data_IF_893046856169
#
_entry.id   IF_893046856169
#
_cell.length_a   1.000
_cell.length_b   1.000
_cell.length_c   1.000
_cell.angle_alpha   90.00
_cell.angle_beta   90.00
_cell.angle_gamma   90.00
#
_symmetry.space_group_name_H-M   'P 1'
#
loop_
_entity.id
_entity.type
_entity.pdbx_description
1 polymer ?
#
# COMPACT_ATOMS: atom_id res chain seq x y z
N UNK A 1 2.20 10.37 13.12
CA UNK A 1 1.01 9.78 13.92
C UNK A 1 -0.41 11.17 13.13
N UNK A 2 -0.29 11.59 13.10
CA UNK A 2 -1.33 12.96 13.06
C UNK A 2 -1.84 12.73 11.85
N UNK A 3 -0.83 12.38 10.26
CA UNK A 3 -1.21 12.57 9.24
C UNK A 3 -1.97 11.13 8.87
N UNK A 4 -1.34 10.00 9.78
CA UNK A 4 -2.10 8.54 9.33
C UNK A 4 -3.05 8.72 10.33
N UNK A 5 -3.88 9.07 11.23
CA UNK A 5 -4.47 9.44 12.38
C UNK A 5 -6.00 9.89 11.21
N UNK A 6 -5.55 11.08 10.62
CA UNK A 6 -6.40 11.11 9.69
C UNK A 6 -6.72 10.25 8.48
N UNK A 7 -5.90 10.06 7.77
CA UNK A 7 -6.21 8.93 6.92
C UNK A 7 -6.80 7.63 7.20
N UNK A 8 -6.74 7.05 8.44
CA UNK A 8 -7.27 6.10 8.97
C UNK A 8 -8.89 6.60 9.39
N UNK A 9 -9.16 7.47 9.78
CA UNK A 9 -10.37 8.34 10.18
C UNK A 9 -11.54 8.60 8.81
N UNK A 10 -10.71 9.13 8.09
CA UNK A 10 -11.24 8.95 6.80
C UNK A 10 -11.94 7.71 6.09
N UNK A 11 -10.67 6.47 6.35
CA UNK A 11 -11.33 5.68 5.63
C UNK A 11 -12.22 5.20 6.65
N UNK A 12 -12.76 5.20 8.24
CA UNK A 12 -13.26 4.67 8.89
C UNK A 12 -14.93 5.70 8.15
N UNK A 13 -15.08 6.15 7.48
CA UNK A 13 -16.63 7.23 7.33
C UNK A 13 -16.64 6.80 6.01
N UNK A 14 -15.57 5.57 5.01
CA UNK A 14 -15.59 5.60 3.70
C UNK A 14 -16.13 4.57 3.46
N UNK A 15 -16.77 3.92 2.59
CA UNK A 15 -17.19 2.88 2.20
C UNK A 15 -16.06 1.63 2.20
N UNK A 16 -16.93 0.35 1.83
CA UNK A 16 -15.64 -0.73 1.58
C UNK A 16 -15.00 -0.79 0.22
N UNK A 17 -15.64 0.26 -0.53
CA UNK A 17 -14.98 0.20 -2.37
C UNK A 17 -13.53 1.27 -1.78
N UNK A 18 -13.34 2.34 -0.93
CA UNK A 18 -12.26 2.97 -1.27
C UNK A 18 -10.80 2.65 -0.76
N UNK A 19 -10.10 3.19 -1.38
CA UNK A 19 -8.23 2.38 -1.18
C UNK A 19 -7.74 3.65 -1.07
N UNK A 20 -7.10 4.02 0.16
CA UNK A 20 -6.26 4.94 0.36
C UNK A 20 -4.64 4.38 0.15
N UNK A 21 -3.73 5.06 -0.95
CA UNK A 21 -2.94 4.70 -1.33
C UNK A 21 -1.57 6.14 -0.50
N UNK A 22 -0.32 5.82 -0.43
CA UNK A 22 0.49 6.83 -0.30
C UNK A 22 1.95 6.45 -0.87
N UNK A 23 2.55 7.51 -1.60
CA UNK A 23 3.83 7.62 -1.96
C UNK A 23 5.42 7.98 -0.82
N UNK A 24 5.86 7.60 0.01
CA UNK A 24 6.68 8.51 0.48
C UNK A 24 7.86 8.84 -0.11
N UNK A 25 8.45 9.86 0.14
CA UNK A 25 10.04 11.02 -0.07
C UNK A 25 10.82 9.95 -0.92
N UNK A 26 11.02 9.34 -1.87
CA UNK A 26 11.84 8.17 -2.89
C UNK A 26 10.91 6.95 -2.92
N UNK A 27 9.61 7.01 -3.01
CA UNK A 27 8.78 6.16 -3.37
C UNK A 27 8.19 6.63 -4.46
N UNK A 28 9.08 7.09 -5.10
CA UNK A 28 8.16 7.62 -6.78
C UNK A 28 7.39 8.85 -6.55
N UNK A 29 6.88 9.43 -5.25
CA UNK A 29 6.27 10.72 -4.90
C UNK A 29 6.61 11.45 -6.34
N UNK A 30 5.46 12.29 -6.56
CA UNK A 30 5.72 13.17 -8.08
C UNK A 30 5.66 14.53 -7.67
N UNK A 31 5.07 14.89 -6.10
CA UNK A 31 4.78 15.81 -5.18
C UNK A 31 5.62 15.78 -3.85
N UNK A 32 6.22 16.70 -3.45
CA UNK A 32 6.98 17.23 -2.50
C UNK A 32 6.24 17.58 -0.52
N UNK A 33 4.69 17.82 -1.03
CA UNK A 33 4.36 17.83 0.39
C UNK A 33 3.44 16.31 0.56
N UNK A 34 3.08 15.79 1.72
CA UNK A 34 2.43 14.89 1.99
C UNK A 34 0.83 15.07 1.68
N UNK A 35 0.36 13.77 0.69
CA UNK A 35 -0.93 13.61 0.21
C UNK A 35 -1.15 12.21 0.08
N UNK A 36 -2.26 11.65 0.60
CA UNK A 36 -2.91 10.63 0.13
C UNK A 36 -3.78 10.64 -1.45
N UNK A 37 -3.65 9.74 -1.66
CA UNK A 37 -4.74 9.07 -3.29
C UNK A 37 -5.25 8.09 -2.66
N UNK A 38 -6.46 8.20 -4.40
CA UNK A 38 -7.43 7.40 -3.54
C UNK A 38 -8.09 6.53 -4.63
N UNK A 39 -8.43 5.56 -4.93
CA UNK A 39 -9.08 4.73 -5.73
C UNK A 39 -10.63 4.54 -5.23
N UNK A 40 -11.30 3.99 -6.20
CA UNK A 40 -12.88 3.28 -5.62
C UNK A 40 -12.76 2.31 -6.66
N UNK A 41 -13.14 1.32 -5.89
CA UNK A 41 -13.12 -0.17 -6.84
C UNK A 41 -14.68 -0.73 -6.77
N UNK A 42 -14.93 -1.77 -7.22
CA UNK A 42 -16.08 -2.07 -7.28
C UNK A 42 -17.54 -1.59 -8.28
N UNK A 43 -16.88 -0.29 -9.18
CA UNK A 43 -17.65 0.51 -10.14
C UNK A 43 -17.51 -0.39 -11.66
N UNK A 44 -19.01 0.20 -12.18
CA UNK A 44 -18.42 -0.93 -13.50
C UNK A 44 -17.67 -1.01 -14.29
N UNK A 45 -17.23 -2.20 -14.84
CA UNK A 45 -15.87 -2.51 -15.01
C UNK A 45 -14.48 -2.67 -14.54
N UNK A 46 -14.50 -2.50 -13.22
CA UNK A 46 -13.44 -2.00 -12.27
C UNK A 46 -13.24 -3.56 -11.53
N UNK A 47 -12.36 -4.56 -11.01
CA UNK A 47 -12.04 -5.36 -10.46
C UNK A 47 -12.45 -4.20 -8.84
N UNK A 48 -12.90 -5.55 -8.23
CA UNK A 48 -13.56 -5.26 -6.77
C UNK A 48 -12.66 -5.56 -5.81
N UNK A 49 -11.09 -5.91 -6.16
CA UNK A 49 -9.54 -6.10 -4.93
C UNK A 49 -8.64 -5.63 -6.03
N UNK A 50 -7.59 -5.21 -5.76
CA UNK A 50 -5.94 -5.13 -6.18
C UNK A 50 -5.25 -6.03 -6.29
N UNK A 51 -4.85 -6.73 -6.88
CA UNK A 51 -3.77 -7.82 -7.08
C UNK A 51 -3.36 -8.45 -5.58
N UNK A 52 -2.49 -7.41 -5.26
CA UNK A 52 -1.59 -7.69 -3.59
C UNK A 52 -2.35 -7.95 -2.60
N UNK A 53 -4.40 -7.28 -2.89
CA UNK A 53 -4.97 -7.70 -1.73
C UNK A 53 -5.76 -9.33 -1.55
N UNK A 54 -5.48 -9.99 -2.80
CA UNK A 54 -6.00 -11.28 -2.98
C UNK A 54 -4.61 -12.15 -2.59
N UNK A 55 -3.22 -11.90 -2.30
CA UNK A 55 -2.15 -13.00 -1.81
C UNK A 55 -2.14 -13.48 -0.39
N UNK A 56 -1.88 -14.38 0.05
CA UNK A 56 -1.18 -15.11 1.34
C UNK A 56 -0.73 -14.36 2.00
N UNK A 57 -0.61 -14.18 3.26
CA UNK A 57 -0.55 -13.33 4.50
C UNK A 57 0.17 -14.71 5.21
N UNK A 58 1.48 -14.79 5.32
CA UNK A 58 2.09 -15.38 6.88
C UNK A 58 2.09 -14.49 7.66
N UNK A 59 0.91 -14.95 9.04
CA UNK A 59 0.85 -14.62 10.12
C UNK A 59 1.94 -14.73 10.86
N UNK A 60 2.91 -13.57 11.68
CA UNK A 60 3.46 -13.76 12.74
C UNK A 60 2.81 -13.37 14.25
N UNK A 61 1.73 -12.77 14.15
CA UNK A 61 0.89 -11.78 15.69
C UNK A 61 -0.77 -11.57 15.15
N UNK A 62 -1.13 -12.92 15.99
CA UNK A 62 -2.99 -12.41 16.10
C UNK A 62 -3.54 -12.34 17.10
N UNK A 63 -4.47 -11.91 16.98
CA UNK A 63 -5.02 -11.16 18.19
C UNK A 63 -6.70 -11.09 17.55
N UNK A 64 -7.68 -10.93 18.32
CA UNK A 64 -8.84 -10.43 18.12
C UNK A 64 -9.15 -9.04 17.51
N UNK A 65 -8.55 -8.29 18.20
CA UNK A 65 -8.21 -6.91 17.76
C UNK A 65 -7.19 -6.62 17.09
N UNK A 66 -5.79 -7.32 16.20
CA UNK A 66 -5.28 -6.90 15.59
C UNK A 66 -4.52 -8.28 15.59
N UNK A 67 -3.75 -8.03 14.26
CA UNK A 67 -2.87 -9.26 13.43
C UNK A 67 -1.69 -8.49 12.34
N UNK A 68 -0.75 -8.81 12.51
CA UNK A 68 0.66 -8.31 11.83
C UNK A 68 0.74 -10.11 11.08
N UNK A 69 1.38 -9.74 10.07
CA UNK A 69 1.87 -10.69 8.82
C UNK A 69 2.90 -10.07 7.88
N UNK A 70 3.39 -10.72 7.11
CA UNK A 70 3.72 -10.13 5.41
C UNK A 70 3.09 -11.10 4.80
N UNK A 71 2.90 -10.24 3.06
CA UNK A 71 2.80 -11.08 1.88
C UNK A 71 3.59 -12.01 1.88
N UNK A 72 3.44 -13.29 1.36
CA UNK A 72 4.33 -14.34 0.39
C UNK A 72 4.49 -14.35 -0.81
N UNK A 73 5.27 -14.56 -1.35
CA UNK A 73 5.74 -14.75 -2.81
C UNK A 73 5.05 -12.95 -3.38
N UNK A 74 5.06 -12.09 -2.89
CA UNK A 74 5.38 -11.02 -3.93
C UNK A 74 6.67 -10.39 -3.75
N UNK A 75 7.13 -9.72 -5.23
CA UNK A 75 8.29 -9.54 -5.10
C UNK A 75 8.70 -8.19 -4.83
N UNK A 76 8.00 -7.55 -3.63
CA UNK A 76 8.37 -6.47 -2.23
C UNK A 76 7.99 -7.05 -1.36
N UNK A 77 9.03 -6.72 -0.01
CA UNK A 77 8.51 -6.94 0.89
C UNK A 77 7.17 -5.94 1.45
N UNK A 78 6.48 -6.85 1.80
CA UNK A 78 5.15 -6.26 2.20
C UNK A 78 4.75 -6.93 3.71
N UNK A 79 4.79 -5.86 4.89
CA UNK A 79 4.10 -5.90 6.26
C UNK A 79 2.72 -5.81 5.58
N UNK A 80 2.27 -7.13 6.53
CA UNK A 80 0.28 -6.48 6.64
C UNK A 80 0.08 -6.79 7.93
N UNK A 81 -0.65 -5.39 8.30
CA UNK A 81 -1.43 -5.41 9.57
C UNK A 81 -3.34 -5.32 9.04
N UNK A 82 -3.55 -5.83 10.01
CA UNK A 82 -5.20 -5.99 10.10
C UNK A 82 -5.78 -5.54 11.76
N UNK A 83 -6.59 -4.55 11.36
CA UNK A 83 -7.69 -4.12 12.67
C UNK A 83 -8.55 -3.46 12.84
N UNK A 84 -9.13 -3.97 14.30
CA UNK A 84 -10.35 -3.93 14.69
C UNK A 84 -11.19 -2.11 14.50
N UNK A 85 -10.09 -1.64 15.09
CA UNK A 85 -10.86 -0.09 14.56
C UNK A 85 -9.67 0.86 13.95
N UNK A 86 -9.89 1.83 13.01
CA UNK A 86 -9.24 2.45 12.11
C UNK A 86 -7.42 3.29 13.41
N UNK A 87 -7.95 3.57 14.35
CA UNK A 87 -7.27 4.24 15.35
C UNK A 87 -5.71 3.26 15.57
N UNK A 88 -6.10 1.70 16.10
CA UNK A 88 -5.13 0.60 16.02
C UNK A 88 -4.56 0.12 14.92
N UNK A 89 -5.28 0.30 13.24
CA UNK A 89 -4.47 0.19 12.30
C UNK A 89 -3.70 1.43 12.09
N UNK A 90 -3.94 2.71 12.53
CA UNK A 90 -2.90 3.70 12.44
C UNK A 90 -1.85 3.78 13.05
N UNK A 91 -2.01 3.12 14.77
CA UNK A 91 -1.01 3.06 15.63
C UNK A 91 0.12 2.57 15.07
N UNK A 92 -0.47 1.51 14.77
CA UNK A 92 0.58 -0.06 14.06
C UNK A 92 1.24 0.22 12.84
N UNK A 93 0.59 1.27 11.95
CA UNK A 93 0.83 0.93 10.59
C UNK A 93 2.06 2.13 10.66
N UNK A 94 1.80 3.35 11.44
CA UNK A 94 3.01 4.17 12.04
C UNK A 94 4.28 3.59 12.58
N UNK A 95 3.84 3.18 12.82
CA UNK A 95 4.82 1.90 14.09
C UNK A 95 5.73 1.58 13.13
N UNK A 96 5.45 1.00 12.12
CA UNK A 96 6.13 0.01 10.86
C UNK A 96 6.91 1.33 10.04
N UNK A 97 6.39 2.27 10.02
CA UNK A 97 6.66 3.54 9.02
C UNK A 97 8.10 4.38 9.68
N UNK A 98 7.82 4.28 10.88
CA UNK A 98 9.05 4.75 11.72
C UNK A 98 10.19 3.84 11.93
N UNK A 99 9.99 2.48 11.73
CA UNK A 99 11.17 2.12 11.91
C UNK A 99 12.20 2.14 10.15
N UNK A 100 10.78 2.01 9.32
CA UNK A 100 11.20 2.32 7.86
C UNK A 100 12.23 3.43 7.67
N UNK A 101 11.60 4.55 7.93
CA UNK A 101 11.95 6.15 8.20
C UNK A 101 13.40 6.14 9.36
N UNK A 102 13.69 5.39 10.61
CA UNK A 102 15.33 5.37 11.05
C UNK A 102 15.97 4.76 10.22
N UNK A 103 15.70 4.02 9.20
CA UNK A 103 16.78 2.92 8.41
C UNK A 103 16.71 3.57 6.51
N UNK A 104 16.34 4.74 6.76
CA UNK A 104 16.29 5.88 5.49
C UNK A 104 15.98 5.07 4.21
N UNK A 105 14.65 3.74 4.79
CA UNK A 105 13.76 2.89 3.73
C UNK A 105 12.97 3.51 3.13
N UNK A 106 12.86 4.22 1.83
CA UNK A 106 11.41 4.11 0.69
C UNK A 106 10.46 3.15 1.28
N UNK A 107 8.70 3.91 1.45
CA UNK A 107 7.84 2.93 1.14
C UNK A 107 6.62 3.53 0.74
N UNK A 108 5.52 2.77 0.53
CA UNK A 108 4.34 2.73 0.32
C UNK A 108 3.27 2.30 0.99
N UNK A 109 1.87 2.52 0.84
CA UNK A 109 0.90 2.13 2.09
C UNK A 109 -0.45 2.00 1.07
N UNK A 110 -0.86 1.00 1.47
CA UNK A 110 -2.07 0.93 1.08
C UNK A 110 -3.45 0.64 2.16
N UNK A 111 -4.43 1.79 2.62
CA UNK A 111 -5.02 1.53 3.62
C UNK A 111 -6.43 0.60 3.28
N UNK A 112 -7.53 0.16 3.61
CA UNK A 112 -8.92 0.00 3.11
C UNK A 112 -9.37 -0.46 4.52
N UNK A 113 -10.57 -0.47 4.03
CA UNK A 113 -11.75 -1.06 4.90
C UNK A 113 -11.95 -2.74 4.88
N UNK A 114 -11.76 -3.75 5.53
CA UNK A 114 -11.48 -4.96 5.43
C UNK A 114 -12.32 -5.66 6.42
N UNK A 115 -13.38 -6.65 5.67
CA UNK A 115 -14.56 -7.16 6.63
C UNK A 115 -14.94 -6.90 7.54
N UNK A 116 -14.96 -6.91 8.75
CA UNK A 116 -15.49 -5.98 10.25
C UNK A 116 -14.71 -5.04 10.13
N UNK A 117 -13.63 -4.96 9.68
CA UNK A 117 -12.67 -3.94 10.24
C UNK A 117 -11.90 -2.98 9.11
N UNK A 118 -10.26 -3.24 9.17
CA UNK A 118 -9.55 -2.46 8.60
C UNK A 118 -8.20 -3.33 8.52
N UNK A 119 -7.67 -2.98 7.18
CA UNK A 119 -6.30 -3.49 6.63
C UNK A 119 -5.28 -2.43 5.95
N UNK A 120 -4.26 -3.21 6.46
CA UNK A 120 -3.12 -1.68 5.94
C UNK A 120 -2.14 -2.03 5.30
N UNK A 121 -1.47 -1.74 4.33
CA UNK A 121 -0.11 -2.61 3.61
C UNK A 121 1.16 -1.43 3.96
N UNK A 122 2.10 -1.78 4.16
CA UNK A 122 3.61 -0.58 4.32
C UNK A 122 4.19 -1.95 3.22
N UNK A 123 4.86 -1.29 2.00
CA UNK A 123 5.26 -2.10 0.92
C UNK A 123 6.72 -0.72 0.96
N UNK A 124 7.88 -1.62 0.97
CA UNK A 124 9.18 -1.51 1.70
C UNK A 124 9.78 -1.32 0.30
N UNK A 125 10.67 0.25 0.07
CA UNK A 125 10.72 -0.13 -1.18
C UNK A 125 12.69 0.56 -1.18
N UNK A 126 13.89 -0.03 -1.62
CA UNK A 126 14.75 -0.16 -1.42
C UNK A 126 15.30 1.12 -2.59
N UNK A 127 16.05 2.13 -2.60
CA UNK A 127 16.49 2.91 -3.07
C UNK A 127 17.31 2.12 -4.15
N UNK A 128 16.95 1.72 -5.98
CA UNK A 128 18.17 1.66 -6.54
C UNK A 128 19.44 2.22 -6.13
N UNK A 129 20.50 1.59 -5.95
CA UNK A 129 21.87 2.64 -6.21
C UNK A 129 22.66 2.87 -7.04
N UNK A 130 21.98 2.33 -8.53
CA UNK A 130 22.24 2.51 -9.74
C UNK A 130 20.51 2.66 -10.15
N UNK A 131 20.88 4.26 -11.12
CA UNK A 131 19.77 4.62 -11.89
C UNK A 131 20.25 3.21 -13.51
N UNK A 132 19.59 2.29 -13.45
CA UNK A 132 19.25 1.68 -14.50
C UNK A 132 17.90 2.43 -14.54
N UNK A 133 17.43 3.20 -15.80
CA UNK A 133 15.86 3.35 -16.08
C UNK A 133 15.12 2.14 -15.88
N UNK A 134 14.65 1.26 -15.16
CA UNK A 134 13.71 0.61 -15.41
C UNK A 134 12.56 1.56 -16.22
N UNK A 135 12.09 1.46 -17.20
CA UNK A 135 11.50 2.12 -18.36
C UNK A 135 10.00 2.27 -16.92
N UNK A 136 9.49 1.78 -16.22
CA UNK A 136 8.44 1.84 -15.43
C UNK A 136 8.75 2.62 -14.08
N UNK A 137 8.40 3.51 -13.67
CA UNK A 137 8.41 4.46 -12.06
C UNK A 137 7.68 3.24 -11.11
N UNK A 138 8.17 2.29 -10.40
CA UNK A 138 7.50 1.99 -9.69
C UNK A 138 6.85 3.07 -8.78
N UNK A 139 5.88 3.25 -8.35
CA UNK A 139 4.82 4.04 -7.50
C UNK A 139 3.97 3.10 -6.77
N UNK A 140 3.21 3.35 -5.73
CA UNK A 140 2.36 2.64 -5.41
C UNK A 140 1.03 1.86 -5.88
N UNK A 141 0.97 2.48 -6.91
CA UNK A 141 0.33 1.43 -8.32
C UNK A 141 0.47 0.16 -8.38
N UNK A 142 2.24 0.64 -9.36
CA UNK A 142 2.65 -0.70 -9.40
C UNK A 142 3.23 -1.48 -8.36
N UNK A 143 3.53 -1.06 -7.28
CA UNK A 143 3.52 -2.09 -6.33
C UNK A 143 2.30 -3.07 -5.67
N UNK A 144 0.90 -2.35 -5.80
CA UNK A 144 0.00 -2.84 -5.61
C UNK A 144 -0.53 -4.22 -6.79
N UNK A 145 0.62 -4.12 -7.69
CA UNK A 145 0.18 -4.73 -8.69
C UNK A 145 -0.84 -4.03 -9.66
N UNK A 146 -0.82 -2.92 -10.26
CA UNK A 146 -1.69 -1.96 -10.96
C UNK A 146 -0.53 -1.07 -12.19
N UNK A 147 -0.03 -1.79 -13.09
CA UNK A 147 0.59 -1.21 -14.15
C UNK A 147 -0.32 -0.04 -14.89
N UNK A 148 0.46 1.44 -15.08
CA UNK A 148 -0.53 2.20 -15.74
C UNK A 148 0.50 2.28 -17.22
N UNK A 149 0.02 1.74 -18.25
CA UNK A 149 0.87 1.54 -19.75
C UNK A 149 0.65 2.96 -20.09
N UNK A 150 1.71 3.75 -20.38
CA UNK A 150 1.37 5.04 -21.39
C UNK A 150 1.06 5.14 -23.01
N UNK A 151 1.88 4.01 -23.31
CA UNK A 151 1.61 3.43 -24.91
C UNK A 151 1.83 1.79 -24.54
N UNK A 152 1.08 1.46 -26.49
CA UNK A 152 1.18 0.42 -26.36
C UNK A 152 2.41 -0.95 -26.54
N UNK A 153 3.85 -0.24 -26.65
CA UNK A 153 4.84 -0.87 -26.73
C UNK A 153 4.95 -1.46 -24.94
N UNK A 154 4.62 -0.80 -24.61
CA UNK A 154 5.38 -0.73 -22.77
C UNK A 154 4.46 -1.77 -22.57
N UNK A 155 2.96 -1.96 -22.77
CA UNK A 155 2.11 -2.86 -22.72
C UNK A 155 2.51 -4.19 -23.45
N UNK A 156 3.00 -4.30 -24.37
CA UNK A 156 3.61 -5.15 -25.27
C UNK A 156 4.66 -5.83 -24.38
N UNK A 157 5.82 -5.42 -23.79
CA UNK A 157 6.75 -5.69 -23.51
C UNK A 157 6.53 -6.47 -21.92
N UNK A 158 5.37 -5.66 -21.54
CA UNK A 158 5.42 -6.14 -19.63
C UNK A 158 4.13 -7.53 -20.09
N UNK A 159 3.95 -8.18 -21.24
CA UNK A 159 2.60 -8.69 -20.81
C UNK A 159 3.84 -10.30 -21.87
N UNK A 160 5.07 -10.08 -22.30
CA UNK A 160 5.48 -11.20 -23.20
C UNK A 160 6.10 -11.70 -21.91
#
# INVERSE_FOLDING_TARGET
LDAMLAAAAFLEHSGGSLRLLYNSLGGAASVNHLHFQGYYLGVDGFPTSLPLEAEQVLWHRQTEELSQGEVVDWPLHVAVVTASTAYLLAVEVQRIVDRLLLQNVAHHLLLLRWEAGFRGYVIARKLQQSFQPSLINVAVNEAVGWFICPDVAEFEALTQ
#
